data_IF_061132053368
#
_entry.id   IF_061132053368
#
_cell.length_a   1.000
_cell.length_b   1.000
_cell.length_c   1.000
_cell.angle_alpha   90.00
_cell.angle_beta   90.00
_cell.angle_gamma   90.00
#
_symmetry.space_group_name_H-M   'P 1'
#
loop_
_entity.id
_entity.type
_entity.pdbx_description
1 polymer ?
#
# COMPACT_ATOMS: atom_id res chain seq x y z
N UNK A 1 11.63 15.36 26.78
CA UNK A 1 10.59 16.74 26.64
C UNK A 1 9.40 15.52 25.78
N UNK A 2 9.67 14.33 25.08
CA UNK A 2 8.07 13.80 25.15
C UNK A 2 7.78 13.39 26.34
N UNK A 3 8.47 12.28 26.68
CA UNK A 3 8.80 11.81 28.22
C UNK A 3 7.97 12.79 29.11
N UNK A 4 8.67 14.15 28.89
CA UNK A 4 8.79 14.75 30.24
C UNK A 4 7.33 15.42 29.95
N UNK A 5 6.63 15.72 28.73
CA UNK A 5 5.42 15.66 28.48
C UNK A 5 4.11 14.56 28.79
N UNK A 6 4.85 13.93 29.53
CA UNK A 6 3.75 12.46 29.76
C UNK A 6 3.54 11.71 28.76
N UNK A 7 3.78 11.42 27.70
CA UNK A 7 3.84 10.55 26.45
C UNK A 7 4.33 9.57 26.69
N UNK A 8 3.86 8.17 26.65
CA UNK A 8 4.74 6.77 27.30
C UNK A 8 4.97 5.93 25.92
N UNK A 9 3.82 6.47 24.85
CA UNK A 9 4.25 5.74 23.18
C UNK A 9 3.92 7.02 22.36
N UNK A 10 5.13 6.27 21.44
CA UNK A 10 5.38 7.11 19.67
C UNK A 10 5.08 6.64 18.91
N UNK A 11 4.44 6.52 17.96
CA UNK A 11 4.52 6.24 16.20
C UNK A 11 5.38 6.79 15.47
N UNK A 12 6.21 5.80 14.95
CA UNK A 12 7.01 6.24 13.56
C UNK A 12 6.90 5.62 12.68
N UNK A 13 7.85 5.55 11.50
CA UNK A 13 8.48 5.11 10.07
C UNK A 13 7.38 5.14 9.22
N UNK A 14 6.03 5.48 9.26
CA UNK A 14 5.58 5.23 7.80
C UNK A 14 5.71 6.79 7.06
N UNK A 15 5.75 6.95 5.96
CA UNK A 15 5.95 7.20 4.46
C UNK A 15 7.77 7.47 4.53
N UNK A 16 8.30 6.54 5.34
CA UNK A 16 10.09 6.28 5.33
C UNK A 16 11.20 5.39 3.83
N UNK A 17 10.20 4.85 3.46
CA UNK A 17 10.55 3.95 2.42
C UNK A 17 11.87 4.54 1.62
N UNK A 18 11.54 5.67 1.04
CA UNK A 18 12.75 6.46 0.18
C UNK A 18 14.06 6.59 1.02
N UNK A 19 13.97 6.59 2.53
CA UNK A 19 14.93 7.05 3.73
C UNK A 19 15.87 5.43 3.77
N UNK A 20 15.14 4.50 3.76
CA UNK A 20 15.56 3.13 4.05
C UNK A 20 16.21 2.03 2.65
N UNK A 21 15.58 2.39 1.54
CA UNK A 21 15.81 2.02 0.97
C UNK A 21 15.68 3.10 -0.97
N UNK A 22 17.28 3.71 -0.41
CA UNK A 22 17.37 4.99 -1.36
C UNK A 22 17.76 5.25 -3.02
N UNK A 23 17.59 3.63 -2.94
CA UNK A 23 17.70 2.59 -4.66
C UNK A 23 17.77 1.46 -4.55
N UNK A 24 17.12 0.88 -5.17
CA UNK A 24 16.69 -0.48 -5.19
C UNK A 24 17.47 -1.53 -4.82
N UNK A 25 17.31 -2.12 -3.79
CA UNK A 25 17.95 -3.13 -2.99
C UNK A 25 18.61 -2.72 -2.14
N UNK A 26 19.15 -1.43 -1.72
CA UNK A 26 20.04 -0.62 -1.06
C UNK A 26 19.56 -0.18 -0.21
N UNK A 27 19.52 -1.08 1.21
CA UNK A 27 19.18 -0.82 2.45
C UNK A 27 20.15 0.39 3.25
N UNK A 28 19.45 1.04 4.08
CA UNK A 28 20.44 2.00 4.91
C UNK A 28 19.14 1.59 6.54
N UNK A 29 18.76 1.51 7.26
CA UNK A 29 18.05 1.58 8.72
C UNK A 29 18.90 2.25 9.65
N UNK A 30 20.08 3.26 9.70
CA UNK A 30 20.45 3.67 10.73
C UNK A 30 19.65 4.57 11.51
N UNK A 31 18.67 5.64 10.97
CA UNK A 31 17.72 6.24 10.95
C UNK A 31 16.63 5.54 11.80
N UNK A 32 16.27 4.33 11.59
CA UNK A 32 15.18 3.65 12.78
C UNK A 32 15.93 3.25 13.70
N UNK A 33 17.06 2.69 13.56
CA UNK A 33 18.14 2.05 14.84
C UNK A 33 18.11 3.01 15.78
N UNK A 34 18.57 4.39 15.52
CA UNK A 34 18.68 5.61 16.10
C UNK A 34 17.49 6.05 16.84
N UNK A 35 16.27 5.88 16.11
CA UNK A 35 15.27 6.41 16.93
C UNK A 35 14.69 5.02 17.95
N UNK A 36 14.82 3.93 17.99
CA UNK A 36 14.68 2.64 18.75
C UNK A 36 15.21 2.51 19.65
N UNK A 37 16.51 2.86 19.44
CA UNK A 37 17.43 2.97 20.81
C UNK A 37 17.28 4.41 21.70
N UNK A 38 16.68 5.37 20.87
CA UNK A 38 16.73 6.22 22.15
C UNK A 38 15.24 6.05 22.56
N UNK A 39 13.88 5.51 21.58
CA UNK A 39 13.05 5.53 22.82
C UNK A 39 13.10 4.22 23.86
N UNK A 40 14.53 3.17 24.19
CA UNK A 40 14.80 2.34 24.45
C UNK A 40 15.04 2.81 25.57
N UNK A 41 15.89 3.97 25.25
CA UNK A 41 17.25 4.86 26.58
C UNK A 41 16.10 5.63 27.32
N UNK A 42 15.23 5.99 27.00
CA UNK A 42 13.89 6.75 27.58
C UNK A 42 12.62 5.97 27.96
N UNK A 43 12.72 4.82 27.93
CA UNK A 43 11.34 3.93 28.01
C UNK A 43 10.07 3.97 27.63
N UNK A 44 10.33 4.85 26.16
CA UNK A 44 9.00 5.08 25.55
C UNK A 44 8.68 3.43 24.89
N UNK A 45 7.10 3.13 24.56
CA UNK A 45 7.27 1.95 22.89
C UNK A 45 6.79 2.82 22.28
N UNK A 46 6.60 1.87 21.50
CA UNK A 46 6.58 2.32 20.05
C UNK A 46 6.15 1.31 18.79
N UNK A 47 4.73 2.19 17.87
CA UNK A 47 4.41 1.60 17.06
C UNK A 47 5.01 1.50 16.10
N UNK A 48 5.23 0.73 15.35
CA UNK A 48 6.36 1.02 14.03
C UNK A 48 5.05 0.99 12.47
N UNK A 49 4.71 2.14 12.32
CA UNK A 49 4.28 1.69 10.87
C UNK A 49 4.86 1.48 9.85
N UNK A 50 3.72 1.09 8.55
CA UNK A 50 4.89 0.25 7.31
C UNK A 50 5.08 1.17 6.75
N UNK A 51 6.64 1.51 6.19
CA UNK A 51 6.67 2.42 4.57
C UNK A 51 5.65 2.45 3.47
N UNK A 52 5.35 2.13 3.41
CA UNK A 52 4.47 1.46 2.20
C UNK A 52 3.05 2.76 2.06
N UNK A 53 3.47 3.58 2.74
CA UNK A 53 2.10 4.57 2.66
C UNK A 53 2.37 5.72 0.99
N UNK A 54 3.98 5.53 1.32
CA UNK A 54 4.09 6.79 -0.06
C UNK A 54 5.95 5.90 -0.70
N UNK A 55 5.49 5.67 -1.84
CA UNK A 55 6.47 5.60 -2.94
C UNK A 55 7.98 5.99 -3.33
N UNK A 56 9.38 5.17 -3.53
CA UNK A 56 10.15 5.94 -3.56
C UNK A 56 10.34 6.45 -5.51
N UNK A 57 11.11 7.30 -5.13
CA UNK A 57 11.24 8.20 -6.46
C UNK A 57 11.60 6.82 -7.62
N UNK A 58 12.82 6.52 -7.55
CA UNK A 58 13.67 5.14 -8.22
C UNK A 58 12.24 3.98 -8.76
N UNK A 59 11.20 3.64 -7.65
CA UNK A 59 10.21 2.47 -7.68
C UNK A 59 9.78 3.39 -9.11
N UNK A 60 8.84 4.62 -8.23
CA UNK A 60 8.05 5.15 -9.46
C UNK A 60 8.41 5.73 -11.00
N UNK A 61 9.76 6.18 -11.11
CA UNK A 61 10.67 5.64 -12.48
C UNK A 61 10.80 4.35 -12.84
N UNK A 62 10.93 3.63 -12.21
CA UNK A 62 11.41 1.69 -12.91
C UNK A 62 10.16 1.55 -13.45
N UNK A 63 9.00 1.44 -12.66
CA UNK A 63 7.92 1.01 -12.84
C UNK A 63 6.46 1.97 -13.24
N UNK A 64 6.53 2.79 -13.99
CA UNK A 64 5.51 4.05 -13.99
C UNK A 64 4.24 3.37 -14.01
N UNK A 65 3.66 2.05 -14.52
CA UNK A 65 2.81 1.76 -14.28
C UNK A 65 2.05 1.31 -12.62
N UNK A 66 2.63 1.95 -11.58
CA UNK A 66 2.65 1.79 -9.89
C UNK A 66 1.55 2.87 -9.42
N UNK A 67 2.01 4.11 -10.39
CA UNK A 67 0.98 5.40 -10.20
C UNK A 67 -0.62 4.88 -10.42
N UNK A 68 -1.43 4.68 -9.64
CA UNK A 68 -2.35 4.74 -9.85
C UNK A 68 -3.24 5.75 -11.17
N UNK A 69 -4.20 5.11 -11.53
CA UNK A 69 -4.99 5.53 -12.58
C UNK A 69 -6.38 6.01 -12.06
N UNK A 70 -6.89 6.74 -11.99
CA UNK A 70 -8.25 7.37 -11.81
C UNK A 70 -8.80 7.78 -13.19
N UNK A 71 -10.34 7.78 -12.75
CA UNK A 71 -11.11 8.64 -13.71
C UNK A 71 -10.93 10.05 -14.33
N UNK A 72 -9.51 10.68 -13.75
CA UNK A 72 -9.21 11.58 -13.97
C UNK A 72 -7.97 11.75 -15.16
N UNK A 73 -7.74 10.41 -14.77
CA UNK A 73 -6.07 10.18 -15.57
C UNK A 73 -5.13 9.56 -14.36
N UNK A 74 -3.73 9.42 -14.94
CA UNK A 74 -2.91 8.80 -14.33
C UNK A 74 -2.39 9.71 -13.14
N UNK A 75 -2.24 9.18 -11.98
CA UNK A 75 -1.87 9.97 -10.96
C UNK A 75 -0.29 10.50 -10.92
N UNK A 76 -0.05 11.38 -9.97
CA UNK A 76 1.73 12.05 -10.37
C UNK A 76 2.34 11.67 -8.89
N UNK A 77 3.64 11.17 -9.10
CA UNK A 77 4.62 10.94 -8.38
C UNK A 77 4.53 12.51 -7.66
N UNK A 78 4.84 12.29 -6.54
CA UNK A 78 4.85 13.05 -5.23
C UNK A 78 4.13 13.33 -4.00
N UNK A 79 2.94 12.77 -4.34
CA UNK A 79 1.99 12.82 -3.44
C UNK A 79 2.05 11.04 -2.58
N UNK A 80 1.63 11.22 -1.65
CA UNK A 80 0.92 9.98 -0.64
C UNK A 80 -0.34 9.23 -1.26
N UNK A 81 -0.14 8.04 -0.62
CA UNK A 81 -1.25 7.35 -1.50
C UNK A 81 -1.68 7.30 -3.19
N UNK A 82 -0.68 7.66 -3.78
CA UNK A 82 -0.97 7.81 -5.19
C UNK A 82 -0.70 6.09 -6.24
N UNK A 83 -0.10 5.56 -5.33
CA UNK A 83 -0.28 4.24 -5.73
C UNK A 83 -0.92 3.07 -6.12
N UNK A 84 -0.86 2.91 -6.87
CA UNK A 84 -2.25 1.73 -7.49
C UNK A 84 -1.41 0.44 -6.47
N UNK A 85 -2.39 -0.15 -5.54
CA UNK A 85 -2.60 -1.52 -4.53
C UNK A 85 -2.21 -2.40 -5.14
N UNK A 86 -2.95 -2.65 -6.30
CA UNK A 86 -3.44 -3.74 -7.15
C UNK A 86 -2.17 -4.02 -7.87
N UNK A 87 -0.97 -3.27 -8.44
CA UNK A 87 0.36 -3.35 -8.82
C UNK A 87 1.02 -4.37 -8.55
N UNK A 88 1.21 -5.72 -9.27
CA UNK A 88 2.30 -6.19 -8.60
C UNK A 88 3.76 -5.95 -8.50
N UNK A 89 4.31 -5.37 -8.97
CA UNK A 89 5.56 -4.31 -8.83
C UNK A 89 4.93 -3.97 -7.74
N UNK A 90 4.22 -2.66 -7.07
CA UNK A 90 4.12 -2.05 -6.02
C UNK A 90 4.06 -3.62 -4.93
N UNK A 91 3.41 -4.32 -5.16
CA UNK A 91 3.00 -5.48 -3.81
C UNK A 91 4.53 -5.91 -4.18
N UNK A 92 5.21 -6.55 -5.25
CA UNK A 92 6.23 -7.13 -4.78
C UNK A 92 7.55 -6.47 -3.70
N UNK A 93 7.27 -5.32 -4.25
CA UNK A 93 8.41 -4.40 -3.67
C UNK A 93 8.37 -3.90 -2.38
N UNK A 94 6.42 -3.93 -2.00
CA UNK A 94 6.10 -3.63 -0.44
C UNK A 94 6.37 -4.74 0.13
N UNK A 95 6.63 -5.74 -0.05
CA UNK A 95 6.85 -7.29 0.42
C UNK A 95 8.29 -7.30 1.30
N UNK A 96 9.11 -6.46 -0.27
CA UNK A 96 10.75 -6.79 0.46
C UNK A 96 10.75 -5.94 1.55
N UNK A 97 10.36 -4.53 1.55
CA UNK A 97 11.00 -3.43 2.31
C UNK A 97 9.96 -3.82 3.85
N UNK A 98 8.92 -4.09 3.39
CA UNK A 98 8.29 -5.09 5.16
C UNK A 98 9.00 -5.98 5.54
N UNK A 99 9.73 -6.70 5.02
CA UNK A 99 10.95 -7.93 5.18
C UNK A 99 11.72 -7.69 5.96
N UNK A 100 12.44 -6.58 5.22
CA UNK A 100 13.46 -5.88 5.73
C UNK A 100 12.96 -5.16 7.02
N UNK A 101 11.96 -4.18 7.04
CA UNK A 101 12.05 -3.48 8.68
C UNK A 101 11.48 -4.67 9.59
N UNK A 102 11.03 -5.50 9.36
CA UNK A 102 10.61 -7.04 10.53
C UNK A 102 12.04 -7.28 10.86
N UNK A 103 13.02 -7.72 10.04
CA UNK A 103 14.19 -7.88 10.19
C UNK A 103 14.59 -7.36 11.62
N UNK A 104 14.39 -5.77 11.29
CA UNK A 104 15.38 -4.98 12.09
C UNK A 104 14.97 -4.45 13.17
N UNK A 105 13.39 -4.51 13.53
CA UNK A 105 12.55 -4.46 14.28
C UNK A 105 12.30 -5.50 15.48
N UNK A 106 12.66 -6.65 15.07
CA UNK A 106 12.28 -7.83 15.99
C UNK A 106 12.48 -8.23 17.60
N UNK A 107 14.06 -7.54 17.63
CA UNK A 107 14.85 -7.89 18.92
C UNK A 107 14.40 -6.36 19.70
N UNK A 108 13.67 -5.40 19.39
CA UNK A 108 13.58 -4.28 20.06
C UNK A 108 12.14 -4.02 21.45
N UNK A 109 12.24 -4.70 22.39
CA UNK A 109 11.66 -5.01 23.37
C UNK A 109 10.54 -3.41 23.42
N UNK A 110 10.52 -2.29 23.02
CA UNK A 110 9.91 -1.09 23.00
C UNK A 110 9.07 -1.27 21.89
N UNK A 111 8.96 -1.84 21.15
CA UNK A 111 7.99 -2.33 19.89
C UNK A 111 6.76 -3.17 20.42
N UNK A 112 5.67 -2.29 20.53
CA UNK A 112 4.86 -2.96 21.00
C UNK A 112 3.52 -3.11 19.80
N UNK A 113 3.58 -2.67 18.89
CA UNK A 113 2.76 -2.78 17.47
C UNK A 113 2.86 -2.44 15.92
N UNK A 114 2.33 -2.83 15.48
CA UNK A 114 2.67 -2.18 13.81
C UNK A 114 1.26 -1.49 13.03
N UNK A 115 1.56 -0.25 12.69
CA UNK A 115 0.20 0.33 11.78
C UNK A 115 0.38 -0.47 10.59
N UNK A 116 -0.30 -1.20 9.74
CA UNK A 116 -0.17 -1.74 8.67
C UNK A 116 -0.42 -0.82 7.45
N UNK A 117 -1.02 0.29 7.67
CA UNK A 117 -1.58 1.80 6.72
C UNK A 117 -2.01 2.96 7.00
N UNK A 118 -2.02 3.86 7.06
CA UNK A 118 -2.48 5.13 7.35
C UNK A 118 -3.34 5.78 6.04
N UNK A 119 -4.49 6.49 7.35
CA UNK A 119 -5.77 7.18 6.97
C UNK A 119 -6.35 6.36 5.16
N UNK A 120 -6.38 5.25 5.70
CA UNK A 120 -7.24 4.30 4.99
C UNK A 120 -8.28 4.65 4.08
N UNK A 121 -8.25 4.69 3.28
CA UNK A 121 -9.28 5.47 1.56
C UNK A 121 -9.67 4.69 0.68
N UNK A 122 -10.61 4.99 0.25
CA UNK A 122 -11.10 4.49 -1.25
C UNK A 122 -9.97 5.33 -2.00
N UNK A 123 -9.22 4.08 -2.75
CA UNK A 123 -8.02 5.16 -3.81
C UNK A 123 -8.65 5.57 -5.05
N UNK A 124 -9.98 5.47 -5.69
CA UNK A 124 -10.84 5.48 -6.77
C UNK A 124 -9.74 4.65 -8.16
N UNK A 125 -9.02 4.12 -7.90
CA UNK A 125 -8.04 3.34 -8.75
C UNK A 125 -9.25 2.49 -9.95
N UNK A 126 -9.03 2.39 -11.19
CA UNK A 126 -9.30 1.90 -12.69
C UNK A 126 -8.18 1.39 -13.60
N UNK A 127 -7.44 0.89 -12.65
CA UNK A 127 -6.23 0.51 -13.20
C UNK A 127 -6.46 -0.83 -14.01
N UNK A 128 -5.53 -1.47 -15.26
CA UNK A 128 -5.95 -2.56 -15.22
C UNK A 128 -5.57 -3.60 -14.51
N UNK A 129 -4.64 -3.47 -13.53
CA UNK A 129 -4.62 -4.76 -12.60
C UNK A 129 -5.89 -4.33 -11.27
N UNK A 130 -6.30 -3.45 -10.82
CA UNK A 130 -7.91 -3.26 -10.38
C UNK A 130 -9.07 -3.83 -11.23
N UNK A 131 -9.12 -3.13 -12.45
CA UNK A 131 -9.91 -3.58 -13.56
C UNK A 131 -9.68 -5.20 -13.56
N UNK A 132 -8.46 -5.94 -13.54
CA UNK A 132 -9.30 -7.31 -13.96
C UNK A 132 -9.00 -8.21 -12.09
N UNK A 133 -8.84 -7.97 -11.14
CA UNK A 133 -9.46 -8.21 -9.42
C UNK A 133 -10.45 -7.67 -9.51
N UNK A 134 -11.02 -7.29 -10.00
CA UNK A 134 -12.76 -6.55 -9.87
C UNK A 134 -13.47 -7.76 -10.90
N UNK A 135 -12.79 -7.86 -12.04
CA UNK A 135 -13.74 -9.14 -13.30
C UNK A 135 -13.56 -10.63 -12.71
N UNK A 136 -12.09 -11.10 -11.69
CA UNK A 136 -12.22 -11.63 -10.66
C UNK A 136 -13.18 -12.39 -9.71
N UNK A 137 -12.85 -10.90 -9.17
CA UNK A 137 -13.95 -11.51 -8.07
C UNK A 137 -15.42 -11.35 -8.61
N UNK A 138 -15.84 -10.38 -9.56
CA UNK A 138 -17.31 -10.83 -9.85
C UNK A 138 -17.25 -12.22 -10.55
N UNK A 139 -16.34 -12.85 -11.39
CA UNK A 139 -17.12 -14.42 -11.46
C UNK A 139 -17.02 -15.13 -10.71
N UNK A 140 -16.38 -15.29 -9.51
CA UNK A 140 -16.29 -15.63 -8.44
C UNK A 140 -17.77 -15.85 -7.30
N UNK A 141 -18.24 -14.09 -7.43
CA UNK A 141 -19.33 -13.64 -6.93
C UNK A 141 -20.71 -14.65 -7.29
N UNK A 142 -20.38 -14.76 -9.64
CA UNK A 142 -21.24 -15.07 -10.03
C UNK A 142 -21.03 -15.70 -11.30
N UNK A 143 -20.86 -16.96 -10.80
CA UNK A 143 -20.57 -18.30 -11.99
C UNK A 143 -21.05 -18.07 -13.20
N UNK A 144 -22.20 -18.11 -12.98
CA UNK A 144 -23.09 -17.93 -14.46
C UNK A 144 -23.29 -16.58 -14.82
N UNK A 145 -22.78 -16.04 -15.61
CA UNK A 145 -22.65 -14.73 -16.14
C UNK A 145 -24.25 -14.22 -16.98
N UNK A 146 -25.43 -15.20 -16.97
CA UNK A 146 -26.48 -14.69 -17.07
C UNK A 146 -27.63 -13.96 -15.66
N UNK A 147 -26.59 -15.03 -14.91
CA UNK A 147 -27.00 -14.41 -13.42
C UNK A 147 -26.74 -13.15 -13.14
N UNK A 148 -25.04 -12.82 -13.24
CA UNK A 148 -24.82 -11.33 -13.51
C UNK A 148 -25.39 -10.51 -14.25
N UNK A 149 -26.28 -10.66 -15.21
CA UNK A 149 -26.65 -9.66 -16.17
C UNK A 149 -28.20 -9.46 -15.54
N UNK A 150 -28.64 -10.34 -15.25
CA UNK A 150 -30.10 -10.25 -14.71
C UNK A 150 -30.09 -9.89 -13.37
N UNK A 151 -29.22 -9.85 -12.60
CA UNK A 151 -28.82 -8.88 -10.97
C UNK A 151 -28.90 -7.75 -10.78
N UNK A 152 -28.26 -7.33 -11.87
CA UNK A 152 -28.07 -6.07 -12.22
C UNK A 152 -28.53 -5.38 -13.35
N UNK A 153 -30.10 -6.26 -14.02
CA UNK A 153 -30.30 -5.46 -15.35
C UNK A 153 -29.76 -4.97 -16.39
N UNK A 154 -28.37 -5.66 -16.60
CA UNK A 154 -27.60 -5.13 -17.88
C UNK A 154 -28.51 -5.36 -19.23
N UNK A 155 -29.15 -5.59 -19.84
CA UNK A 155 -30.14 -5.79 -20.72
C UNK A 155 -30.78 -4.28 -21.14
N UNK A 156 -30.84 -3.46 -19.86
CA UNK A 156 -31.38 -2.53 -20.26
C UNK A 156 -30.05 -1.36 -20.75
N UNK A 157 -30.33 -0.55 -21.52
CA UNK A 157 -29.34 0.19 -22.66
C UNK A 157 -28.66 -0.72 -23.11
N UNK A 158 -28.54 -1.60 -23.33
CA UNK A 158 -27.26 -2.88 -24.08
C UNK A 158 -26.09 -3.41 -23.29
N UNK A 159 -25.99 -3.04 -21.91
CA UNK A 159 -25.01 -2.86 -21.09
C UNK A 159 -25.10 -4.48 -21.03
N UNK A 160 -25.41 -5.47 -21.33
CA UNK A 160 -25.29 -6.76 -21.08
C UNK A 160 -24.08 -7.43 -21.49
N UNK A 161 -23.38 -8.30 -20.70
CA UNK A 161 -22.14 -8.71 -21.12
C UNK A 161 -21.98 -10.18 -21.40
N UNK A 162 -21.74 -10.48 -22.39
CA UNK A 162 -21.81 -11.72 -22.36
C UNK A 162 -20.62 -12.49 -22.26
N UNK A 163 -19.10 -12.04 -22.00
CA UNK A 163 -18.00 -12.59 -21.59
C UNK A 163 -17.53 -12.01 -20.82
N UNK A 164 -17.18 -12.89 -19.91
CA UNK A 164 -16.21 -12.06 -18.47
C UNK A 164 -14.65 -11.31 -19.01
N UNK A 165 -14.78 -11.77 -20.68
CA UNK A 165 -12.87 -11.36 -21.35
C UNK A 165 -13.74 -10.31 -21.87
N UNK A 166 -14.64 -10.19 -22.47
CA UNK A 166 -15.72 -8.44 -22.94
C UNK A 166 -15.80 -7.42 -21.95
N UNK A 167 -15.73 -7.90 -21.07
CA UNK A 167 -16.01 -6.64 -19.60
C UNK A 167 -15.59 -5.52 -19.93
N UNK A 168 -15.90 -4.44 -19.72
CA UNK A 168 -15.54 -3.40 -20.41
C UNK A 168 -15.21 -2.56 -19.14
N UNK A 169 -13.57 -2.10 -19.76
CA UNK A 169 -13.14 -1.47 -18.58
C UNK A 169 -13.63 0.56 -18.02
#
# INVERSE_FOLDING_TARGET
MIRDAGMNVIRIAESTWSTWEPKEGVFDFTHLHRMLDCATKYELKVIVGTPTYAIPSWLAKKYPDILAVTHNGKELYGHRQNMDITNPDYLRHAQIIIEKLMEQVKDYDCVIGFQLDNETKSYDTCSKYAQAKFVEYLKNEFPDIDEFNKEFGLDYWSNRVDDWDAFPD
#
